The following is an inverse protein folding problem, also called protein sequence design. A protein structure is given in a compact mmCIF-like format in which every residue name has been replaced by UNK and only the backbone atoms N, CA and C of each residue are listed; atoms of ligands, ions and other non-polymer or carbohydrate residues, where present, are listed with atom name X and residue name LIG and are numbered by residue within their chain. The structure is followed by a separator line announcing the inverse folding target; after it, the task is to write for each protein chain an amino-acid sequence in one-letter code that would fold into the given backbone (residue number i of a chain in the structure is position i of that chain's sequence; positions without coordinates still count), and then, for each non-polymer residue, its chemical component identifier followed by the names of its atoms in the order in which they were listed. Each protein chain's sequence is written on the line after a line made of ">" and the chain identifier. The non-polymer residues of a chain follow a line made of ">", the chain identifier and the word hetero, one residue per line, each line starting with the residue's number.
data_IF_560462996705
#
_entry.id   IF_560462996705
#
_cell.length_a   1.000
_cell.length_b   1.000
_cell.length_c   1.000
_cell.angle_alpha   90.00
_cell.angle_beta   90.00
_cell.angle_gamma   90.00
#
_symmetry.space_group_name_H-M   'P 1'
#
loop_
_entity.id
_entity.type
_entity.pdbx_description
1 polymer ?
#
# COMPACT_ATOMS: atom_id res chain seq x y z
N UNK A 1 20.87 -2.43 -12.34
CA UNK A 1 20.47 -2.83 -13.75
C UNK A 1 22.18 -2.61 -13.93
N UNK A 2 22.63 -1.83 -14.40
CA UNK A 2 24.41 -1.36 -15.78
C UNK A 2 25.47 -1.85 -15.02
N UNK A 3 25.08 -2.31 -13.40
CA UNK A 3 26.16 -2.85 -12.54
C UNK A 3 26.11 -4.21 -13.09
N UNK A 4 24.62 -4.85 -12.66
CA UNK A 4 24.69 -6.36 -13.06
C UNK A 4 24.98 -6.86 -14.36
N UNK A 5 24.65 -6.33 -15.11
CA UNK A 5 25.26 -6.41 -16.57
C UNK A 5 26.33 -5.70 -17.06
N UNK A 6 27.30 -5.28 -16.10
CA UNK A 6 28.64 -4.80 -16.02
C UNK A 6 28.87 -3.51 -17.50
N UNK A 7 27.39 -2.91 -17.51
CA UNK A 7 27.37 -1.73 -18.72
C UNK A 7 27.62 -0.30 -17.43
N UNK A 8 28.58 0.35 -18.64
CA UNK A 8 28.31 1.82 -18.17
C UNK A 8 27.51 2.71 -19.11
N UNK A 9 27.01 3.85 -17.76
CA UNK A 9 26.09 4.48 -18.50
C UNK A 9 26.61 5.98 -18.68
N UNK A 10 26.38 6.40 -20.20
CA UNK A 10 27.05 7.84 -20.38
C UNK A 10 25.48 8.50 -21.24
N UNK A 11 25.42 9.77 -20.25
CA UNK A 11 24.54 10.45 -19.99
C UNK A 11 24.77 11.30 -21.49
N UNK A 12 23.41 11.47 -22.75
CA UNK A 12 23.86 12.79 -23.39
C UNK A 12 23.68 14.24 -22.49
N UNK A 13 24.39 15.10 -23.44
CA UNK A 13 24.15 16.45 -23.18
C UNK A 13 22.73 17.17 -22.86
N UNK A 14 22.74 18.06 -21.86
CA UNK A 14 21.00 18.84 -21.76
C UNK A 14 21.17 19.57 -22.92
N UNK A 15 20.07 19.20 -23.43
CA UNK A 15 19.57 20.39 -24.90
C UNK A 15 20.85 19.75 -25.98
N UNK A 16 20.88 18.74 -26.17
CA UNK A 16 21.86 18.42 -27.36
C UNK A 16 21.15 17.09 -28.25
N UNK A 17 19.95 17.03 -28.57
CA UNK A 17 19.75 16.16 -29.13
C UNK A 17 20.44 15.00 -30.51
N UNK A 18 21.29 15.95 -30.98
CA UNK A 18 22.01 15.33 -31.58
C UNK A 18 23.46 14.28 -31.19
N UNK A 19 23.43 14.56 -29.32
CA UNK A 19 24.06 13.16 -29.07
C UNK A 19 23.58 11.65 -29.51
N UNK A 20 22.43 11.46 -29.62
CA UNK A 20 21.48 10.33 -29.72
C UNK A 20 20.84 10.34 -30.86
N UNK A 21 21.58 11.08 -31.87
CA UNK A 21 20.90 11.11 -33.42
C UNK A 21 20.60 9.69 -34.49
N UNK A 22 21.48 8.55 -33.89
CA UNK A 22 21.15 7.52 -34.49
C UNK A 22 20.15 6.59 -33.49
N UNK A 23 19.82 6.69 -32.08
CA UNK A 23 18.77 5.65 -31.88
C UNK A 23 17.00 7.00 -31.90
N UNK A 24 17.18 8.18 -32.47
CA UNK A 24 16.21 8.51 -32.65
C UNK A 24 15.83 8.43 -33.91
N UNK A 25 16.97 8.18 -34.98
CA UNK A 25 16.53 7.75 -36.27
C UNK A 25 15.84 6.24 -36.37
N UNK A 26 16.48 5.68 -35.33
CA UNK A 26 15.95 4.09 -35.23
C UNK A 26 14.89 3.92 -34.71
N UNK A 27 14.21 4.84 -34.01
CA UNK A 27 12.50 4.86 -33.39
C UNK A 27 11.67 5.61 -34.60
N UNK A 28 12.01 5.78 -35.23
CA UNK A 28 11.84 6.41 -36.30
C UNK A 28 11.18 5.41 -38.13
N UNK A 29 12.69 4.61 -37.55
CA UNK A 29 12.40 3.08 -38.32
C UNK A 29 11.19 2.33 -38.12
N UNK A 30 11.57 1.94 -36.97
CA UNK A 30 10.99 0.97 -36.20
C UNK A 30 9.58 1.17 -36.14
N UNK A 31 9.03 2.56 -36.08
CA UNK A 31 7.63 2.63 -36.24
C UNK A 31 7.05 2.37 -37.63
N UNK A 32 7.78 3.20 -38.72
CA UNK A 32 7.82 2.70 -40.10
C UNK A 32 7.59 1.28 -40.44
N UNK A 33 8.21 0.52 -39.91
CA UNK A 33 8.30 -1.04 -40.08
C UNK A 33 8.17 -2.15 -39.49
N UNK A 34 7.43 -1.56 -38.22
CA UNK A 34 6.86 -2.70 -37.40
C UNK A 34 6.15 -2.26 -37.03
N UNK A 35 5.72 -0.55 -36.54
CA UNK A 35 4.48 -0.69 -35.77
C UNK A 35 3.38 -0.36 -37.17
N UNK A 36 3.61 0.79 -38.04
CA UNK A 36 2.93 0.43 -39.46
C UNK A 36 2.36 -0.21 -39.76
N UNK A 37 3.06 -1.29 -40.00
CA UNK A 37 2.37 -2.52 -40.83
C UNK A 37 1.38 -3.34 -39.53
N UNK A 38 1.38 -2.73 -38.46
CA UNK A 38 0.59 -3.91 -37.73
C UNK A 38 -0.59 -2.96 -37.00
N UNK A 39 -0.48 -2.09 -37.78
CA UNK A 39 -1.77 -0.66 -37.15
C UNK A 39 -3.17 -1.03 -37.41
N UNK A 40 -3.65 -1.83 -38.09
CA UNK A 40 -4.41 -2.57 -38.47
C UNK A 40 -5.08 -3.84 -38.21
N UNK A 41 -4.09 -4.12 -37.12
CA UNK A 41 -4.52 -5.31 -37.18
C UNK A 41 -4.89 -5.44 -35.66
N UNK A 42 -6.01 -6.10 -35.20
CA UNK A 42 -6.44 -5.64 -33.79
C UNK A 42 -5.65 -7.22 -33.30
N UNK A 43 -5.81 -7.11 -31.76
CA UNK A 43 -4.99 -8.32 -31.07
C UNK A 43 -5.89 -8.34 -29.93
N UNK A 44 -5.81 -9.83 -28.83
CA UNK A 44 -6.66 -9.99 -28.16
C UNK A 44 -6.14 -10.49 -26.85
N UNK A 45 -4.66 -10.66 -26.79
CA UNK A 45 -3.31 -10.93 -26.25
C UNK A 45 -2.03 -9.83 -26.46
N UNK A 46 -1.64 -9.71 -24.97
CA UNK A 46 -0.46 -9.25 -24.69
C UNK A 46 0.74 -10.43 -25.85
N UNK A 47 0.45 -11.45 -25.86
CA UNK A 47 1.61 -12.87 -26.49
C UNK A 47 1.28 -12.76 -28.11
N UNK A 48 -0.04 -12.52 -28.49
CA UNK A 48 -0.52 -12.00 -29.96
C UNK A 48 0.42 -10.45 -30.39
N UNK A 49 0.43 -9.72 -29.71
CA UNK A 49 1.61 -8.53 -29.75
C UNK A 49 2.90 -8.75 -29.83
N UNK A 50 3.44 -9.35 -28.89
CA UNK A 50 4.78 -9.88 -28.90
C UNK A 50 5.04 -10.86 -30.10
N UNK A 51 3.64 -11.81 -30.56
CA UNK A 51 4.54 -12.13 -32.13
C UNK A 51 4.36 -11.68 -32.78
N UNK A 52 3.86 -10.86 -33.24
CA UNK A 52 3.42 -10.00 -34.34
C UNK A 52 4.45 -9.10 -34.64
N UNK A 53 4.86 -8.48 -33.19
CA UNK A 53 6.18 -7.43 -33.43
C UNK A 53 7.56 -8.00 -34.02
N UNK A 54 7.66 -9.59 -33.04
CA UNK A 54 8.65 -10.52 -33.42
C UNK A 54 8.66 -10.46 -34.80
N UNK A 55 7.57 -11.38 -35.30
CA UNK A 55 7.44 -11.76 -37.00
C UNK A 55 7.87 -9.94 -37.89
N UNK A 56 8.00 -8.89 -37.71
CA UNK A 56 8.16 -7.90 -38.65
C UNK A 56 9.47 -7.46 -37.94
N UNK A 57 9.58 -7.33 -36.79
CA UNK A 57 11.24 -7.58 -36.40
C UNK A 57 11.88 -8.40 -37.24
N UNK A 58 11.90 -9.52 -37.58
CA UNK A 58 12.63 -10.71 -38.09
C UNK A 58 12.31 -10.06 -39.71
N UNK A 59 11.73 -9.31 -40.58
CA UNK A 59 11.81 -8.93 -41.64
C UNK A 59 12.31 -7.10 -41.35
N UNK A 60 12.61 -6.77 -40.74
CA UNK A 60 13.06 -5.46 -40.13
C UNK A 60 14.87 -5.72 -40.49
N UNK A 61 15.20 -6.49 -39.68
CA UNK A 61 16.62 -7.02 -39.39
C UNK A 61 17.34 -7.71 -40.86
N UNK A 62 16.57 -8.18 -41.57
CA UNK A 62 17.22 -9.24 -42.80
C UNK A 62 16.87 -8.58 -43.79
N UNK A 63 16.03 -6.86 -43.62
CA UNK A 63 15.96 -6.20 -45.12
C UNK A 63 17.31 -5.71 -45.29
N UNK A 64 17.80 -5.35 -46.57
CA UNK A 64 18.76 -5.02 -46.85
C UNK A 64 19.28 -3.25 -46.73
N UNK A 65 20.68 -2.85 -46.16
CA UNK A 65 20.86 -1.79 -46.23
C UNK A 65 20.52 -0.92 -47.79
N UNK A 66 20.27 0.14 -47.64
CA UNK A 66 20.66 1.27 -49.03
C UNK A 66 22.23 1.60 -49.28
N UNK A 67 22.91 1.60 -48.54
CA UNK A 67 24.13 2.39 -48.79
C UNK A 67 24.94 1.55 -48.51
N UNK A 68 24.98 0.21 -47.90
CA UNK A 68 26.07 -0.66 -47.72
C UNK A 68 25.75 -2.43 -47.96
N UNK A 69 26.83 -3.06 -47.53
CA UNK A 69 26.24 -4.18 -48.24
C UNK A 69 25.72 -4.80 -47.24
N UNK A 70 24.93 -6.60 -47.44
CA UNK A 70 23.83 -6.91 -45.97
C UNK A 70 22.90 -6.19 -45.08
N UNK A 71 22.62 -6.42 -44.30
CA UNK A 71 21.52 -5.95 -43.43
C UNK A 71 21.79 -5.83 -42.13
N UNK A 72 21.05 -5.68 -41.13
CA UNK A 72 21.21 -5.27 -39.45
C UNK A 72 21.55 -6.45 -38.75
N UNK A 73 21.42 -7.93 -39.52
CA UNK A 73 21.58 -9.34 -38.70
C UNK A 73 23.18 -9.83 -39.17
N UNK A 74 23.61 -9.58 -40.46
CA UNK A 74 25.06 -9.51 -40.81
C UNK A 74 25.48 -9.06 -39.81
N UNK A 75 25.37 -7.02 -39.94
CA UNK A 75 26.47 -6.10 -39.61
C UNK A 75 26.56 -6.52 -38.07
N UNK A 76 25.46 -6.56 -36.79
CA UNK A 76 25.91 -7.27 -35.57
C UNK A 76 26.08 -8.45 -35.80
N UNK A 77 26.25 -9.63 -36.29
CA UNK A 77 27.40 -10.82 -36.64
C UNK A 77 28.52 -10.43 -36.39
N UNK A 78 28.84 -9.65 -37.52
CA UNK A 78 30.59 -9.33 -38.06
C UNK A 78 31.20 -8.11 -36.71
N UNK A 79 30.20 -7.02 -36.40
CA UNK A 79 30.55 -6.33 -36.05
C UNK A 79 30.82 -6.42 -34.34
N UNK A 80 29.63 -6.67 -34.16
CA UNK A 80 28.94 -6.40 -32.07
C UNK A 80 29.39 -7.72 -31.70
N UNK A 81 28.96 -9.18 -32.38
CA UNK A 81 28.63 -10.44 -31.62
C UNK A 81 30.23 -10.79 -30.88
N UNK A 82 31.65 -10.18 -31.66
CA UNK A 82 32.92 -10.94 -31.70
C UNK A 82 32.90 -9.87 -30.07
N UNK A 83 32.23 -8.74 -29.60
CA UNK A 83 32.59 -7.97 -28.70
C UNK A 83 31.92 -7.81 -27.14
N UNK A 84 31.03 -8.94 -27.42
CA UNK A 84 29.95 -9.01 -26.58
C UNK A 84 30.82 -9.92 -25.01
N UNK A 85 30.40 -9.23 -24.11
CA UNK A 85 30.48 -10.34 -22.88
C UNK A 85 29.58 -10.89 -22.67
N UNK A 86 29.77 -12.42 -22.04
CA UNK A 86 28.83 -13.50 -21.69
C UNK A 86 27.86 -12.76 -20.59
N UNK A 87 26.82 -13.43 -20.70
CA UNK A 87 25.46 -12.95 -19.85
C UNK A 87 25.81 -13.02 -18.64
N UNK A 88 25.54 -12.55 -17.57
CA UNK A 88 25.59 -12.88 -16.04
C UNK A 88 24.68 -14.20 -15.62
N UNK A 89 25.21 -15.49 -15.04
CA UNK A 89 24.44 -16.90 -14.75
C UNK A 89 22.95 -16.18 -13.93
N UNK A 90 22.72 -14.88 -13.40
CA UNK A 90 21.36 -14.68 -13.38
C UNK A 90 20.67 -14.05 -13.66
N UNK A 91 19.38 -13.72 -13.81
CA UNK A 91 18.94 -12.59 -14.61
C UNK A 91 18.94 -11.36 -13.65
N UNK A 92 19.02 -9.86 -14.10
CA UNK A 92 18.54 -8.81 -13.21
C UNK A 92 17.22 -8.92 -12.67
N UNK A 93 17.51 -8.84 -10.90
CA UNK A 93 16.21 -8.76 -10.06
C UNK A 93 16.08 -7.43 -9.50
N UNK A 94 15.00 -6.61 -10.26
CA UNK A 94 14.44 -5.50 -9.45
C UNK A 94 13.94 -5.49 -8.03
N UNK A 95 14.68 -5.12 -7.39
CA UNK A 95 14.36 -4.84 -5.80
C UNK A 95 14.20 -3.17 -5.24
N UNK A 96 12.92 -3.26 -4.42
CA UNK A 96 13.05 -1.75 -3.52
C UNK A 96 13.71 -2.05 -2.50
N UNK A 97 14.77 -1.35 -1.58
CA UNK A 97 15.07 -1.25 -0.55
C UNK A 97 14.31 0.40 0.02
N UNK A 98 13.91 -0.34 0.93
CA UNK A 98 12.93 0.39 1.97
C UNK A 98 13.75 0.17 3.74
N UNK A 99 13.74 1.71 3.96
CA UNK A 99 14.05 1.27 5.91
C UNK A 99 12.86 1.65 6.18
N UNK A 100 12.68 0.95 7.27
CA UNK A 100 10.94 0.81 8.30
C UNK A 100 11.73 -0.08 9.66
N UNK A 101 10.08 -0.26 10.53
CA UNK A 101 10.53 -0.40 12.14
C UNK A 101 10.06 -1.85 12.02
N UNK A 102 10.41 -2.50 12.80
CA UNK A 102 9.89 -3.80 12.86
C UNK A 102 8.88 -3.29 14.28
N UNK A 103 7.20 -3.66 13.53
CA UNK A 103 6.47 -3.02 14.86
C UNK A 103 6.38 -3.91 16.12
N UNK A 104 5.93 -3.50 16.71
CA UNK A 104 5.38 -4.26 18.52
C UNK A 104 5.34 -5.51 18.48
N UNK A 105 4.29 -5.99 17.39
CA UNK A 105 3.72 -7.67 16.94
C UNK A 105 4.37 -7.84 15.82
N UNK A 106 5.91 -7.99 15.78
CA UNK A 106 7.01 -8.64 15.43
C UNK A 106 6.63 -8.54 13.94
N UNK A 107 6.09 -7.56 13.19
CA UNK A 107 5.96 -7.44 11.72
C UNK A 107 6.68 -6.64 10.89
N UNK A 108 6.85 -6.51 9.76
CA UNK A 108 7.15 -5.33 9.41
C UNK A 108 6.12 -5.21 8.01
N UNK A 109 5.92 -3.70 7.28
CA UNK A 109 4.69 -3.35 6.66
C UNK A 109 5.78 -3.14 5.36
N UNK A 110 5.17 -3.99 4.09
CA UNK A 110 5.44 -3.13 2.95
C UNK A 110 4.69 -3.55 1.93
N UNK A 111 3.64 -1.59 1.69
CA UNK A 111 2.63 -1.58 0.57
C UNK A 111 1.62 -2.07 1.09
N UNK A 112 1.60 -1.85 2.29
CA UNK A 112 0.61 -2.07 3.18
C UNK A 112 0.05 -4.23 3.54
N UNK A 113 1.15 -4.61 3.26
CA UNK A 113 1.39 -6.22 3.29
C UNK A 113 2.64 -6.38 4.87
N UNK A 114 2.16 -7.29 5.58
CA UNK A 114 3.03 -7.33 6.92
C UNK A 114 3.56 -8.97 6.61
N UNK A 115 4.58 -9.00 6.84
CA UNK A 115 5.43 -9.79 7.22
C UNK A 115 6.15 -10.32 8.69
N UNK A 116 6.12 -11.38 9.36
CA UNK A 116 6.56 -11.19 10.23
C UNK A 116 8.13 -11.16 10.35
N UNK A 117 8.67 -10.74 11.69
CA UNK A 117 10.12 -11.45 11.25
C UNK A 117 10.42 -11.87 13.23
N UNK A 118 11.51 -12.76 13.70
CA UNK A 118 11.38 -13.10 15.12
C UNK A 118 11.20 -12.17 16.24
N UNK A 119 10.34 -12.65 17.05
CA UNK A 119 9.80 -11.33 18.44
C UNK A 119 10.98 -10.52 18.82
N UNK A 120 12.45 -11.32 19.00
CA UNK A 120 13.53 -10.58 19.72
C UNK A 120 13.65 -9.52 19.01
N UNK A 121 13.32 -9.42 17.33
CA UNK A 121 13.40 -7.92 17.03
C UNK A 121 12.58 -6.57 16.78
N UNK A 122 11.28 -7.18 18.01
CA UNK A 122 10.46 -6.14 17.69
C UNK A 122 10.51 -4.84 18.30
N UNK A 123 10.29 -3.46 17.89
CA UNK A 123 10.66 -2.03 17.72
C UNK A 123 11.93 -2.07 17.45
N UNK A 124 13.02 -2.80 16.25
CA UNK A 124 14.25 -2.10 15.69
C UNK A 124 13.86 -1.51 14.37
N UNK A 125 14.98 -0.97 14.14
CA UNK A 125 15.21 -0.60 12.96
C UNK A 125 15.49 -1.73 11.71
N UNK A 126 14.93 -1.53 10.60
CA UNK A 126 15.52 -2.58 9.59
C UNK A 126 15.28 -2.06 8.18
N UNK A 127 15.80 -2.92 7.24
CA UNK A 127 15.66 -2.52 5.80
C UNK A 127 15.11 -3.84 5.52
N UNK A 128 13.85 -3.73 4.47
CA UNK A 128 13.51 -4.53 3.64
C UNK A 128 14.01 -4.41 2.04
N UNK A 129 14.26 -5.12 1.58
CA UNK A 129 14.60 -5.77 0.43
C UNK A 129 13.17 -6.67 -0.51
N UNK A 130 12.58 -5.61 -1.38
CA UNK A 130 11.54 -5.93 -1.89
C UNK A 130 11.59 -6.75 -3.19
N UNK A 131 11.81 -8.15 -3.75
CA UNK A 131 11.75 -7.90 -5.22
C UNK A 131 10.08 -8.22 -5.55
N UNK A 132 10.06 -8.78 -7.06
CA UNK A 132 8.68 -9.41 -7.74
C UNK A 132 8.00 -10.57 -7.00
N UNK A 133 9.02 -11.39 -6.30
CA UNK A 133 8.30 -12.63 -5.76
C UNK A 133 9.15 -12.76 -3.76
N UNK A 134 10.32 -12.20 -3.21
CA UNK A 134 10.35 -12.37 -2.36
C UNK A 134 10.42 -10.83 -1.38
N UNK A 135 10.28 -10.88 -0.08
CA UNK A 135 10.61 -9.83 0.29
C UNK A 135 11.62 -10.64 2.08
N UNK A 136 12.47 -9.79 1.55
CA UNK A 136 13.36 -10.06 2.91
C UNK A 136 14.00 -9.20 3.62
N UNK A 137 14.08 -8.76 4.93
CA UNK A 137 13.99 -8.26 5.92
C UNK A 137 15.71 -8.28 6.64
N UNK A 138 16.19 -7.53 6.31
CA UNK A 138 17.55 -6.88 7.28
C UNK A 138 17.75 -6.04 8.50
N UNK A 139 18.86 -6.70 9.40
CA UNK A 139 19.10 -5.36 10.52
C UNK A 139 21.05 -5.44 10.49
N UNK A 140 20.65 -4.53 9.98
CA UNK A 140 22.32 -4.00 9.44
C UNK A 140 22.83 -4.90 8.18
N UNK A 141 23.37 -5.88 8.00
CA UNK A 141 24.22 -6.32 6.99
C UNK A 141 23.78 -8.39 7.63
N UNK A 142 22.69 -8.30 8.32
CA UNK A 142 22.23 -9.74 8.56
C UNK A 142 20.81 -9.83 8.13
N UNK A 143 20.07 -10.59 7.29
CA UNK A 143 19.08 -10.99 7.07
C UNK A 143 18.47 -12.00 7.85
N UNK A 144 17.37 -11.27 8.42
CA UNK A 144 16.60 -11.88 9.85
C UNK A 144 15.14 -12.96 9.23
N UNK A 145 15.04 -12.45 8.32
CA UNK A 145 13.71 -12.98 7.76
C UNK A 145 13.39 -13.12 6.06
N UNK A 146 12.71 -13.88 5.56
CA UNK A 146 12.61 -14.02 3.63
C UNK A 146 11.06 -14.35 4.25
N UNK A 147 10.29 -13.99 2.87
CA UNK A 147 8.90 -14.71 2.54
C UNK A 147 8.68 -14.13 1.00
N UNK A 148 7.94 -15.15 0.99
CA UNK A 148 7.26 -15.07 -0.38
C UNK A 148 6.43 -13.56 -0.26
N UNK A 149 6.35 -12.87 -1.91
CA UNK A 149 5.38 -11.38 -1.70
C UNK A 149 3.93 -11.60 -2.06
N UNK A 150 3.65 -11.11 -0.83
CA UNK A 150 1.84 -11.24 -0.92
C UNK A 150 1.73 -10.44 -1.79
N UNK A 151 0.14 -10.43 -2.46
CA UNK A 151 -0.41 -9.87 -3.70
C UNK A 151 -1.75 -10.06 -2.96
N UNK A 152 -2.03 -10.36 -2.50
CA UNK A 152 -3.85 -10.80 -1.59
C UNK A 152 -4.10 -9.86 -1.09
N UNK A 153 -5.16 -9.36 -1.33
CA UNK A 153 -5.31 -8.23 -0.20
C UNK A 153 -6.27 -8.37 0.47
N UNK A 154 -7.22 -9.61 0.18
CA UNK A 154 -7.72 -10.19 1.47
C UNK A 154 -6.79 -11.00 2.70
N UNK A 155 -6.17 -11.23 2.62
CA UNK A 155 -5.07 -11.73 3.22
C UNK A 155 -3.83 -10.76 3.41
N UNK A 156 -3.62 -9.70 4.20
CA UNK A 156 -2.73 -8.75 4.26
C UNK A 156 -1.12 -9.25 4.93
N UNK A 157 -1.71 -10.56 5.45
CA UNK A 157 -0.38 -11.23 6.94
C UNK A 157 -0.17 -11.94 6.06
N UNK A 158 1.40 -12.40 6.74
CA UNK A 158 2.23 -14.07 6.60
C UNK A 158 3.15 -13.54 7.46
N UNK A 159 2.17 -14.34 8.77
CA UNK A 159 3.02 -15.01 9.98
C UNK A 159 3.68 -16.38 9.81
N UNK A 160 5.10 -16.35 10.05
CA UNK A 160 5.78 -17.58 10.21
C UNK A 160 5.58 -17.99 11.50
N UNK A 161 4.94 -19.01 12.24
CA UNK A 161 5.38 -19.85 13.57
C UNK A 161 6.40 -19.41 14.19
N UNK A 162 7.36 -19.91 13.44
CA UNK A 162 8.74 -19.60 14.39
C UNK A 162 9.72 -18.10 14.46
N UNK A 163 8.68 -17.37 14.52
CA UNK A 163 8.53 -15.96 14.89
C UNK A 163 8.21 -15.81 16.10
N UNK A 164 7.33 -16.37 16.26
CA UNK A 164 6.36 -15.98 17.26
C UNK A 164 7.40 -16.42 18.87
N UNK A 165 7.40 -15.86 19.71
CA UNK A 165 7.98 -16.24 20.89
C UNK A 165 6.99 -17.88 21.67
N UNK A 166 8.28 -18.73 22.39
CA UNK A 166 7.34 -19.50 23.29
C UNK A 166 5.92 -18.95 23.89
N UNK A 167 6.19 -17.83 25.10
CA UNK A 167 5.41 -17.19 25.44
C UNK A 167 3.91 -17.13 24.31
N UNK A 168 4.09 -16.49 23.20
CA UNK A 168 3.46 -16.29 22.56
C UNK A 168 2.54 -17.54 22.20
N UNK A 169 3.67 -18.62 21.75
CA UNK A 169 3.03 -19.87 21.13
C UNK A 169 1.80 -20.66 22.38
N UNK A 170 2.21 -20.17 23.35
CA UNK A 170 1.47 -20.49 25.23
C UNK A 170 0.69 -20.09 25.36
N UNK A 171 1.37 -18.55 25.83
CA UNK A 171 -0.01 -17.32 26.24
C UNK A 171 0.73 -15.94 25.94
N UNK A 172 0.14 -15.55 24.68
CA UNK A 172 0.59 -14.39 24.01
C UNK A 172 1.37 -12.90 24.89
N UNK A 173 1.62 -12.48 25.29
CA UNK A 173 2.35 -11.42 26.26
C UNK A 173 1.92 -9.95 25.76
N UNK A 174 1.44 -10.16 24.47
CA UNK A 174 -0.09 -8.85 24.70
C UNK A 174 -1.14 -9.33 24.52
N UNK A 175 -1.81 -9.75 25.86
CA UNK A 175 -2.49 -10.78 25.68
C UNK A 175 -3.64 -10.45 25.06
N UNK A 176 -5.17 -10.58 24.18
CA UNK A 176 -6.08 -10.23 24.27
C UNK A 176 -6.41 -9.13 25.73
N UNK A 177 -5.97 -10.13 26.91
CA UNK A 177 -6.60 -9.54 27.85
C UNK A 177 -6.20 -7.89 28.23
N UNK A 178 -4.88 -7.93 28.16
CA UNK A 178 -4.43 -6.18 28.08
C UNK A 178 -5.73 -5.49 26.93
N UNK A 179 -6.17 -5.89 26.12
CA UNK A 179 -6.66 -4.81 25.25
C UNK A 179 -8.16 -4.70 25.51
N UNK A 180 -8.86 -6.16 26.15
CA UNK A 180 -10.08 -5.81 26.65
C UNK A 180 -10.26 -5.39 28.31
N UNK A 181 -8.88 -5.03 28.93
CA UNK A 181 -9.15 -4.48 30.45
C UNK A 181 -8.82 -3.60 29.97
N UNK A 182 -7.91 -2.95 29.14
CA UNK A 182 -7.71 -1.43 28.83
C UNK A 182 -9.50 -0.99 28.13
N UNK A 183 -10.09 -1.80 27.35
CA UNK A 183 -11.24 -1.06 26.88
C UNK A 183 -12.11 -1.16 28.10
N UNK A 184 -12.46 -1.87 29.24
CA UNK A 184 -13.17 -2.05 29.94
C UNK A 184 -13.32 -0.78 30.77
N UNK A 185 -11.90 -0.45 30.41
CA UNK A 185 -11.87 1.17 31.36
C UNK A 185 -12.89 2.36 31.02
N UNK A 186 -12.73 2.07 29.52
CA UNK A 186 -13.61 3.41 29.00
C UNK A 186 -14.99 2.74 28.52
N UNK A 187 -15.54 1.70 28.98
CA UNK A 187 -16.67 1.26 29.06
C UNK A 187 -16.77 -0.28 28.45
N UNK A 188 -18.09 -1.05 28.75
CA UNK A 188 -18.88 -1.99 28.23
C UNK A 188 -18.80 -2.03 26.61
N UNK A 189 -19.53 -1.26 25.83
CA UNK A 189 -19.51 -1.00 24.66
C UNK A 189 -17.58 -1.06 24.28
N UNK A 190 -17.14 -0.51 24.80
CA UNK A 190 -15.64 -0.12 24.29
C UNK A 190 -14.68 -1.74 24.21
N UNK A 191 -14.86 -2.51 25.26
CA UNK A 191 -14.70 -3.63 25.47
C UNK A 191 -15.48 -4.72 24.49
N UNK A 192 -16.70 -4.92 24.13
CA UNK A 192 -16.94 -5.84 23.52
C UNK A 192 -16.47 -5.64 22.18
N UNK A 193 -16.43 -4.10 21.33
CA UNK A 193 -15.85 -3.96 20.06
C UNK A 193 -14.72 -4.75 19.91
N UNK A 194 -13.36 -4.75 21.14
CA UNK A 194 -12.32 -4.87 21.14
C UNK A 194 -12.38 -6.14 20.99
N UNK A 195 -12.98 -7.46 21.69
CA UNK A 195 -13.05 -8.11 21.96
C UNK A 195 -13.65 -8.96 20.19
N UNK A 196 -14.72 -8.27 19.70
CA UNK A 196 -15.26 -8.83 18.41
C UNK A 196 -13.99 -8.41 17.24
N UNK A 197 -13.17 -7.94 17.79
CA UNK A 197 -12.08 -6.94 17.06
C UNK A 197 -10.78 -8.54 17.17
N UNK A 198 -10.37 -8.89 18.32
CA UNK A 198 -9.83 -10.11 18.59
C UNK A 198 -10.19 -11.26 17.85
N UNK A 199 -11.80 -11.52 17.47
CA UNK A 199 -11.93 -12.36 17.73
C UNK A 199 -12.49 -12.29 15.89
N UNK A 200 -12.12 -11.43 15.34
CA UNK A 200 -12.42 -11.32 13.53
C UNK A 200 -11.36 -11.89 12.79
N UNK A 201 -10.18 -12.28 13.14
CA UNK A 201 -9.13 -13.48 12.87
C UNK A 201 -8.75 -14.53 13.56
N UNK A 202 -8.03 -15.48 12.40
CA UNK A 202 -7.88 -16.65 13.32
C UNK A 202 -6.47 -16.51 14.03
N UNK A 203 -5.75 -15.63 13.80
CA UNK A 203 -4.69 -15.46 15.07
C UNK A 203 -5.06 -14.16 15.52
N UNK A 204 -5.33 -13.45 16.54
CA UNK A 204 -5.74 -12.35 17.22
C UNK A 204 -4.68 -11.25 16.99
N UNK A 205 -3.26 -11.39 16.99
CA UNK A 205 -2.16 -10.41 16.51
C UNK A 205 -2.53 -9.79 15.07
N UNK A 206 -2.68 -10.52 14.21
CA UNK A 206 -3.41 -9.30 12.81
C UNK A 206 -4.30 -8.42 13.33
N UNK A 207 -4.63 -8.43 14.78
CA UNK A 207 -5.69 -7.66 15.02
C UNK A 207 -5.32 -6.51 16.23
N UNK A 208 -4.34 -6.77 15.99
CA UNK A 208 -3.59 -5.77 17.55
C UNK A 208 -3.55 -4.31 17.09
N UNK A 209 -2.69 -4.63 15.64
CA UNK A 209 -2.61 -2.97 15.31
C UNK A 209 -4.12 -2.33 15.01
N UNK A 210 -5.04 -3.00 14.88
CA UNK A 210 -6.43 -2.49 14.72
C UNK A 210 -6.62 -1.65 16.38
N UNK A 211 -6.77 -2.77 17.39
CA UNK A 211 -6.82 -2.42 18.44
C UNK A 211 -5.82 -1.26 19.16
N UNK A 212 -4.49 -1.15 18.72
CA UNK A 212 -3.78 -0.27 19.30
C UNK A 212 -4.15 1.53 18.44
N UNK A 213 -4.24 0.96 17.59
CA UNK A 213 -5.03 2.36 16.59
C UNK A 213 -6.17 3.08 17.34
N UNK A 214 -6.81 2.08 17.42
CA UNK A 214 -7.86 2.81 18.47
C UNK A 214 -7.95 3.04 19.52
N UNK A 215 -7.10 2.17 20.49
CA UNK A 215 -6.19 2.68 21.53
C UNK A 215 -5.85 4.69 21.66
N UNK A 216 -4.95 4.18 20.97
CA UNK A 216 -4.20 5.97 20.26
C UNK A 216 -5.38 6.83 19.86
N UNK A 217 -6.61 6.65 19.32
CA UNK A 217 -7.49 7.65 18.89
C UNK A 217 -8.01 8.29 20.71
N UNK A 218 -8.19 7.21 21.13
CA UNK A 218 -9.27 7.27 22.63
C UNK A 218 -7.95 8.25 23.49
N UNK A 219 -7.13 7.97 23.07
CA UNK A 219 -5.73 9.60 24.36
C UNK A 219 -6.61 10.74 24.18
N UNK A 220 -7.22 11.39 22.36
CA UNK A 220 -7.16 12.26 22.37
C UNK A 220 -8.95 12.72 22.73
N UNK A 221 -10.05 11.88 22.99
CA UNK A 221 -11.26 12.08 23.19
C UNK A 221 -11.70 11.74 24.84
N UNK A 222 -12.96 12.27 25.18
CA UNK A 222 -13.45 11.22 26.34
C UNK A 222 -13.75 10.33 26.17
N UNK A 223 -13.79 9.54 27.74
CA UNK A 223 -14.04 8.20 27.44
C UNK A 223 -16.13 8.46 26.82
N UNK A 224 -16.28 8.79 27.06
CA UNK A 224 -18.08 8.88 26.77
C UNK A 224 -18.24 9.17 24.89
N UNK A 225 -17.39 9.54 24.47
CA UNK A 225 -17.06 9.78 23.11
C UNK A 225 -16.89 8.60 22.49
N UNK A 226 -15.91 7.70 23.07
CA UNK A 226 -15.06 6.85 22.37
C UNK A 226 -16.46 5.43 23.11
N UNK A 227 -16.57 5.68 23.92
CA UNK A 227 -17.95 4.53 24.11
C UNK A 227 -19.30 4.76 23.31
N UNK A 228 -19.93 6.01 22.92
CA UNK A 228 -20.99 6.34 22.21
C UNK A 228 -20.48 5.93 20.74
N UNK A 229 -19.02 5.94 19.96
CA UNK A 229 -18.64 5.75 19.09
C UNK A 229 -18.61 4.13 18.83
N UNK A 230 -18.21 3.15 19.97
CA UNK A 230 -17.85 1.92 19.97
C UNK A 230 -19.49 1.05 19.94
N UNK A 231 -20.28 1.82 20.32
CA UNK A 231 -21.54 1.22 20.54
C UNK A 231 -22.22 1.38 18.46
N UNK A 232 -22.03 2.61 18.58
CA UNK A 232 -22.17 3.01 16.88
C UNK A 232 -21.75 2.25 16.33
N UNK A 233 -20.46 1.83 16.22
CA UNK A 233 -19.37 0.61 15.22
C UNK A 233 -20.13 -0.83 15.42
N UNK A 234 -20.54 -1.40 16.19
CA UNK A 234 -20.74 -2.16 17.03
C UNK A 234 -22.18 -3.06 16.37
N UNK A 235 -23.58 -1.20 16.03
CA UNK A 235 -24.36 -1.73 16.05
C UNK A 235 -24.45 -1.32 14.30
N UNK A 236 -23.57 -1.09 13.62
CA UNK A 236 -23.65 -1.21 12.51
C UNK A 236 -22.60 -2.22 12.00
N UNK A 237 -21.94 -3.35 12.81
CA UNK A 237 -21.14 -4.36 12.59
C UNK A 237 -19.90 -4.02 12.29
N UNK A 238 -19.13 -2.64 12.54
CA UNK A 238 -17.91 -2.39 11.66
C UNK A 238 -16.46 -2.65 12.47
N UNK A 239 -15.40 -4.00 12.28
CA UNK A 239 -14.45 -4.01 13.12
C UNK A 239 -13.07 -3.70 12.47
N UNK A 240 -12.80 -2.77 11.59
CA UNK A 240 -11.98 -1.89 11.06
C UNK A 240 -11.48 -0.31 11.54
N UNK A 241 -10.12 -0.02 11.62
CA UNK A 241 -9.65 0.99 12.45
C UNK A 241 -10.04 2.38 11.32
N UNK A 242 -10.00 2.30 10.29
CA UNK A 242 -10.68 2.75 9.16
C UNK A 242 -11.80 3.70 9.31
N UNK A 243 -12.97 2.77 9.59
CA UNK A 243 -14.50 2.82 9.30
C UNK A 243 -14.86 3.58 10.78
N UNK A 244 -14.00 2.92 12.19
CA UNK A 244 -14.08 3.79 13.52
C UNK A 244 -13.93 4.91 13.39
N UNK A 245 -12.62 5.03 12.45
CA UNK A 245 -12.38 6.23 12.59
C UNK A 245 -12.99 7.34 11.91
N UNK A 246 -14.10 7.29 11.32
CA UNK A 246 -14.91 7.64 10.41
C UNK A 246 -16.28 8.12 11.64
N UNK A 247 -16.53 6.76 11.93
CA UNK A 247 -17.47 6.74 13.34
C UNK A 247 -16.83 7.73 14.79
N UNK A 248 -15.83 8.00 14.54
CA UNK A 248 -15.90 8.89 15.79
C UNK A 248 -15.57 9.72 15.43
N UNK A 249 -15.52 10.55 14.35
CA UNK A 249 -15.17 11.69 14.03
C UNK A 249 -16.55 12.45 13.66
N UNK A 250 -17.60 11.79 13.19
CA UNK A 250 -19.08 12.00 13.25
C UNK A 250 -19.78 12.35 14.89
N UNK A 251 -19.61 11.70 15.90
CA UNK A 251 -20.11 11.27 16.93
C UNK A 251 -19.03 12.95 17.37
N UNK A 252 -18.12 13.16 17.88
CA UNK A 252 -17.26 14.49 18.07
C UNK A 252 -18.12 15.60 17.39
N UNK A 253 -18.12 15.78 16.08
CA UNK A 253 -18.97 16.74 15.07
C UNK A 253 -20.52 16.78 16.27
N UNK A 254 -21.27 16.06 16.13
CA UNK A 254 -22.54 15.93 16.65
C UNK A 254 -22.62 16.24 18.18
N UNK A 255 -21.08 15.71 19.11
CA UNK A 255 -21.33 16.39 20.59
C UNK A 255 -21.14 17.89 20.46
N UNK A 256 -20.44 18.33 19.77
CA UNK A 256 -20.05 19.68 19.55
C UNK A 256 -21.52 21.04 19.03
N UNK A 257 -22.08 20.29 18.12
CA UNK A 257 -23.38 20.90 18.14
C UNK A 257 -24.26 20.75 19.34
N UNK A 258 -24.91 20.13 20.23
CA UNK A 258 -25.06 19.90 21.73
C UNK A 258 -25.16 20.52 22.21
N UNK A 259 -23.98 21.36 22.41
CA UNK A 259 -23.36 22.25 23.62
C UNK A 259 -23.62 23.85 22.79
N UNK A 260 -24.31 23.72 21.80
CA UNK A 260 -24.77 25.55 21.07
C UNK A 260 -26.17 25.37 21.04
N UNK A 261 -26.72 24.49 21.55
CA UNK A 261 -28.37 24.61 21.69
C UNK A 261 -28.77 24.42 22.99
N UNK A 262 -27.49 25.32 23.69
CA UNK A 262 -28.28 25.64 25.26
C UNK A 262 -29.78 26.74 24.74
N UNK A 263 -30.84 26.67 24.96
CA UNK A 263 -31.77 27.84 24.91
C UNK A 263 -31.21 29.08 25.52
N UNK A 264 -30.78 30.12 25.22
CA UNK A 264 -30.65 31.85 26.09
C UNK A 264 -31.98 32.24 26.14
N UNK A 265 -32.52 31.87 27.64
CA UNK A 265 -33.23 32.41 27.95
C UNK A 265 -33.24 34.14 28.52
N UNK A 266 -33.58 34.76 27.03
CA UNK A 266 -33.63 36.22 27.18
C UNK A 266 -34.93 36.87 27.66
N UNK A 267 -35.35 37.89 28.81
CA UNK A 267 -36.05 38.44 29.50
C UNK A 267 -37.17 39.26 27.89
N UNK A 268 -36.68 39.73 26.72
CA UNK A 268 -37.47 39.92 25.98
C UNK A 268 -38.34 39.02 25.04
N UNK A 269 -38.33 38.09 25.55
CA UNK A 269 -39.18 36.87 24.90
C UNK A 269 -40.82 36.76 25.59
N UNK A 270 -41.75 37.28 25.04
CA UNK A 270 -42.92 37.59 25.57
C UNK A 270 -43.76 36.15 25.29
N UNK A 271 -44.60 35.57 26.38
CA UNK A 271 -45.16 34.06 25.94
C UNK A 271 -46.47 34.37 25.13
N UNK A 272 -47.26 33.49 25.31
CA UNK A 272 -48.58 33.50 24.00
C UNK A 272 -49.28 34.19 25.02
N UNK A 273 -49.71 34.16 25.95
CA UNK A 273 -50.36 35.16 26.40
C UNK A 273 -50.55 36.67 25.90
N UNK A 274 -49.25 37.19 25.96
CA UNK A 274 -48.85 38.71 25.19
C UNK A 274 -49.81 39.41 23.93
N UNK A 275 -50.41 37.86 23.17
CA UNK A 275 -51.36 38.05 22.20
C UNK A 275 -52.39 37.74 21.57
N UNK A 276 -53.79 37.56 23.16
CA UNK A 276 -54.84 37.56 23.19
C UNK A 276 -55.81 38.69 23.51
N UNK A 277 -55.50 39.93 23.07
CA UNK A 277 -56.16 41.06 23.03
C UNK A 277 -56.19 42.08 21.97
N UNK A 278 -56.19 41.81 20.74
CA UNK A 278 -56.26 42.31 19.49
C UNK A 278 -57.49 42.21 18.80
N UNK A 279 -58.81 42.42 19.06
CA UNK A 279 -59.63 42.18 18.60
C UNK A 279 -60.38 43.53 18.29
N UNK A 280 -60.11 44.09 16.81
CA UNK A 280 -60.65 45.09 16.30
C UNK A 280 -62.07 45.41 16.10
N UNK A 281 -62.78 46.48 16.47
CA UNK A 281 -64.09 46.93 16.35
C UNK A 281 -64.40 47.20 15.22
N UNK A 282 -65.24 46.64 14.75
CA UNK A 282 -65.45 47.19 13.15
C UNK A 282 -66.99 47.62 13.84
N UNK A 283 -67.69 49.22 13.60
CA UNK A 283 -68.75 49.90 13.66
C UNK A 283 -68.54 51.45 12.59
#
# INVERSE_FOLDING_TARGET
>A
MALHYRTTIVSARVGKPKDKASDENMVGNVSRRIIAPLRNRQFFSIHEINQAISEELEKFINRPFQKMEGNRKTAFKKIDKPCLQPLPATKYEYCDWVETRVAFNYHVEYKGFFYSVHYSYANHKCWIRASSKTIEVYIGNERIAVHTRNYDKSNRYKTLEEHMPEEHKAVYAWSSERFLSWAEKNGPYTRELIKKILESSDYPVQCYRTCMGIMRLAKSCSVEIIETASKEAIDKNVFSFKYFNIILKQVVKNSTKKQNDTIIRHENVRGSSAYSGGGIYAN
#
